data_IF_991968436180
#
_entry.id   IF_991968436180
#
_cell.length_a   1.000
_cell.length_b   1.000
_cell.length_c   1.000
_cell.angle_alpha   90.00
_cell.angle_beta   90.00
_cell.angle_gamma   90.00
#
_symmetry.space_group_name_H-M   'P 1'
#
loop_
_entity.id
_entity.type
_entity.pdbx_description
1 polymer ?
#
# COMPACT_ATOMS: atom_id res chain seq x y z
N UNK A 1 11.94 -5.70 -34.96
CA UNK A 1 11.75 -5.31 -33.12
C UNK A 1 10.65 -5.46 -32.59
N UNK A 2 9.53 -5.25 -33.33
CA UNK A 2 8.33 -5.17 -32.50
C UNK A 2 7.65 -6.22 -32.05
N UNK A 3 8.02 -7.53 -32.54
CA UNK A 3 7.53 -8.93 -32.53
C UNK A 3 7.60 -9.44 -30.88
N UNK A 4 8.94 -8.93 -29.92
CA UNK A 4 9.69 -9.35 -28.86
C UNK A 4 8.48 -8.56 -27.66
N UNK A 5 7.57 -7.46 -28.26
CA UNK A 5 6.93 -6.30 -27.13
C UNK A 5 5.78 -6.83 -26.45
N UNK A 6 5.18 -8.05 -26.98
CA UNK A 6 4.13 -8.66 -26.45
C UNK A 6 4.59 -9.42 -25.54
N UNK A 7 4.79 -10.03 -25.60
CA UNK A 7 5.54 -11.17 -24.83
C UNK A 7 5.38 -10.87 -23.01
N UNK A 8 6.07 -10.14 -22.87
CA UNK A 8 6.21 -9.47 -21.34
C UNK A 8 5.17 -9.36 -20.77
N UNK A 9 4.16 -8.36 -21.65
CA UNK A 9 3.08 -7.89 -20.90
C UNK A 9 1.96 -9.16 -20.87
N UNK A 10 1.97 -10.27 -21.45
CA UNK A 10 1.49 -11.47 -21.54
C UNK A 10 1.83 -12.61 -20.15
N UNK A 11 3.17 -12.37 -19.97
CA UNK A 11 3.72 -12.63 -18.53
C UNK A 11 3.68 -12.14 -17.45
N UNK A 12 3.34 -11.00 -17.59
CA UNK A 12 2.87 -10.37 -16.19
C UNK A 12 0.97 -10.59 -15.93
N UNK A 13 0.43 -10.41 -16.92
CA UNK A 13 -0.86 -11.05 -16.83
C UNK A 13 -1.33 -11.96 -16.77
N UNK A 14 -0.74 -13.25 -17.18
CA UNK A 14 -0.59 -14.66 -17.02
C UNK A 14 -0.31 -14.96 -15.46
N UNK A 15 0.95 -14.43 -14.88
CA UNK A 15 1.08 -14.40 -13.36
C UNK A 15 0.48 -14.20 -12.57
N UNK A 16 -0.55 -12.91 -13.07
CA UNK A 16 -1.22 -12.08 -12.04
C UNK A 16 -2.67 -12.88 -12.04
N UNK A 17 -3.13 -13.05 -13.47
CA UNK A 17 -4.21 -14.54 -13.14
C UNK A 17 -4.02 -16.07 -12.83
N UNK A 18 -2.91 -16.14 -13.18
CA UNK A 18 -2.24 -17.67 -12.31
C UNK A 18 -2.24 -17.37 -10.83
N UNK A 19 -1.97 -16.32 -10.38
CA UNK A 19 -1.64 -16.51 -8.89
C UNK A 19 -2.93 -16.05 -8.88
N UNK A 20 -4.20 -15.68 -9.06
CA UNK A 20 -5.79 -15.13 -9.21
C UNK A 20 -6.75 -16.41 -8.64
N UNK A 21 -5.80 -17.82 -9.74
CA UNK A 21 -7.50 -18.65 -9.69
C UNK A 21 -6.24 -19.72 -9.46
N UNK A 22 -5.20 -19.47 -8.83
CA UNK A 22 -4.13 -20.11 -7.63
C UNK A 22 -5.30 -20.40 -6.30
N UNK A 23 -4.77 -18.63 -5.99
CA UNK A 23 -5.90 -18.01 -4.56
C UNK A 23 -7.29 -18.48 -5.04
N UNK A 24 -8.17 -18.71 -5.68
CA UNK A 24 -9.51 -19.27 -6.43
C UNK A 24 -9.40 -20.64 -5.54
N UNK A 25 -8.82 -21.50 -6.31
CA UNK A 25 -8.71 -22.66 -6.32
C UNK A 25 -8.65 -22.87 -4.63
N UNK A 26 -7.40 -22.64 -3.79
CA UNK A 26 -6.70 -22.64 -2.65
C UNK A 26 -8.26 -22.32 -1.50
N UNK A 27 -8.28 -21.09 -2.03
CA UNK A 27 -9.84 -20.50 -1.08
C UNK A 27 -10.94 -21.51 -1.67
N UNK A 28 -11.71 -22.27 -2.39
CA UNK A 28 -12.66 -23.38 -2.80
C UNK A 28 -12.31 -24.38 -1.94
N UNK A 29 -11.05 -24.89 -1.69
CA UNK A 29 -10.65 -26.46 -1.16
C UNK A 29 -10.64 -26.19 0.66
N UNK A 30 -10.75 -24.73 0.59
CA UNK A 30 -10.37 -24.11 1.96
C UNK A 30 -12.11 -24.07 2.98
N UNK A 31 -12.70 -23.94 2.61
CA UNK A 31 -14.09 -23.46 2.28
C UNK A 31 -14.45 -24.13 3.42
N UNK A 32 -14.62 -25.70 3.48
CA UNK A 32 -14.79 -26.95 4.39
C UNK A 32 -14.60 -27.00 5.51
N UNK A 33 -13.15 -26.25 5.99
CA UNK A 33 -12.52 -26.09 7.12
C UNK A 33 -12.61 -24.70 7.95
N UNK A 34 -13.25 -23.74 7.25
CA UNK A 34 -12.62 -22.31 7.98
C UNK A 34 -13.25 -21.80 9.22
N UNK A 35 -12.26 -21.00 9.51
CA UNK A 35 -12.24 -21.08 10.97
C UNK A 35 -13.70 -19.94 11.70
N UNK A 36 -14.12 -20.14 12.70
CA UNK A 36 -15.58 -19.43 13.18
C UNK A 36 -15.72 -17.96 12.64
N UNK A 37 -14.50 -17.06 12.77
CA UNK A 37 -14.52 -15.59 12.41
C UNK A 37 -14.63 -15.95 10.41
N UNK A 38 -13.92 -16.58 9.85
CA UNK A 38 -14.09 -16.37 8.02
C UNK A 38 -15.57 -16.95 7.51
N UNK A 39 -16.07 -17.70 8.69
CA UNK A 39 -17.67 -17.61 8.52
C UNK A 39 -18.22 -16.50 8.26
N UNK A 40 -17.94 -15.07 8.82
CA UNK A 40 -19.06 -13.76 8.84
C UNK A 40 -18.43 -13.47 7.57
N UNK A 41 -19.91 -13.04 7.24
CA UNK A 41 -20.08 -12.16 6.30
C UNK A 41 -19.69 -11.13 5.67
N UNK A 42 -19.21 -10.57 6.49
CA UNK A 42 -17.94 -9.61 6.17
C UNK A 42 -17.07 -9.68 6.20
N UNK A 43 -16.19 -11.16 6.99
CA UNK A 43 -14.67 -11.26 6.61
C UNK A 43 -15.14 -11.99 5.10
N UNK A 44 -15.92 -12.83 4.76
CA UNK A 44 -16.06 -13.42 3.47
C UNK A 44 -16.20 -12.49 2.09
N UNK A 45 -16.78 -11.69 2.39
CA UNK A 45 -16.99 -10.12 1.83
C UNK A 45 -16.15 -9.30 1.59
N UNK A 46 -15.11 -9.55 2.73
CA UNK A 46 -13.97 -8.41 2.05
C UNK A 46 -12.70 -9.23 1.71
N UNK A 47 -12.99 -10.62 1.91
CA UNK A 47 -11.91 -11.67 1.06
C UNK A 47 -12.07 -11.69 -0.31
N UNK A 48 -13.30 -11.47 -0.55
CA UNK A 48 -13.78 -11.20 -1.80
C UNK A 48 -13.22 -10.22 -2.69
N UNK A 49 -13.31 -8.71 -2.05
CA UNK A 49 -13.15 -7.81 -2.26
C UNK A 49 -11.39 -7.63 -2.67
N UNK A 50 -10.68 -7.92 -1.61
CA UNK A 50 -9.26 -8.31 -1.38
C UNK A 50 -9.09 -8.98 -3.14
N UNK A 51 -9.47 -10.12 -3.30
CA UNK A 51 -9.32 -10.54 -4.39
C UNK A 51 -9.45 -9.84 -5.70
N UNK A 52 -10.45 -9.39 -5.68
CA UNK A 52 -10.94 -8.28 -7.04
C UNK A 52 -9.89 -7.63 -6.93
N UNK A 53 -9.97 -6.52 -5.71
CA UNK A 53 -8.60 -5.80 -5.35
C UNK A 53 -7.44 -5.98 -6.14
N UNK A 54 -6.60 -7.17 -5.54
CA UNK A 54 -5.51 -8.04 -6.03
C UNK A 54 -5.79 -7.56 -7.76
N UNK A 55 -6.48 -8.19 -8.38
CA UNK A 55 -6.91 -7.94 -9.95
C UNK A 55 -6.36 -7.18 -10.91
N UNK A 56 -7.48 -5.88 -9.67
CA UNK A 56 -7.19 -4.67 -10.66
C UNK A 56 -5.87 -4.06 -10.13
N UNK A 57 -5.32 -4.02 -9.11
CA UNK A 57 -4.08 -3.81 -8.83
C UNK A 57 -3.07 -4.26 -9.97
N UNK A 58 -2.86 -5.32 -9.99
CA UNK A 58 -2.00 -6.19 -11.57
C UNK A 58 -2.44 -5.62 -12.79
N UNK A 59 -3.81 -5.85 -12.81
CA UNK A 59 -3.49 -4.89 -14.12
C UNK A 59 -4.36 -3.28 -14.81
N UNK A 60 -3.85 -2.86 -13.40
CA UNK A 60 -3.78 -1.05 -13.63
C UNK A 60 -2.07 -0.78 -13.25
N UNK A 61 -0.92 -2.23 -13.02
CA UNK A 61 0.34 -2.03 -12.90
C UNK A 61 0.66 -2.21 -14.70
N UNK A 62 -0.38 -3.47 -15.55
CA UNK A 62 0.37 -4.06 -16.42
C UNK A 62 -0.24 -2.33 -17.36
N UNK A 63 -1.17 -2.41 -17.31
CA UNK A 63 -1.49 -1.03 -18.35
C UNK A 63 -0.94 0.18 -17.73
N UNK A 64 -0.38 0.13 -16.85
CA UNK A 64 0.17 1.96 -16.93
C UNK A 64 1.09 1.83 -16.82
N UNK A 65 1.85 0.93 -16.59
CA UNK A 65 3.76 0.47 -16.90
C UNK A 65 4.14 1.10 -17.76
N UNK A 66 4.24 1.16 -18.82
CA UNK A 66 4.66 2.02 -20.33
C UNK A 66 4.25 3.47 -20.07
N UNK A 67 3.41 3.57 -19.91
CA UNK A 67 2.83 4.84 -19.98
C UNK A 67 3.13 6.16 -18.87
N UNK A 68 3.97 5.19 -17.79
CA UNK A 68 4.54 6.01 -16.33
C UNK A 68 5.72 6.24 -17.16
N UNK A 69 6.08 5.10 -17.38
CA UNK A 69 8.11 4.83 -17.73
C UNK A 69 8.19 5.86 -19.05
N UNK A 70 7.16 6.18 -19.45
CA UNK A 70 7.15 7.26 -20.62
C UNK A 70 6.94 9.40 -20.23
N UNK A 71 6.10 8.98 -18.85
CA UNK A 71 5.63 10.21 -18.44
C UNK A 71 6.74 11.21 -17.30
N UNK A 72 7.33 9.93 -16.40
CA UNK A 72 8.08 10.26 -15.26
C UNK A 72 9.09 10.61 -16.04
N UNK A 73 9.57 12.02 -15.82
CA UNK A 73 10.96 12.18 -15.55
C UNK A 73 12.31 11.27 -15.00
N UNK A 74 13.48 11.17 -15.34
CA UNK A 74 14.42 10.74 -14.16
C UNK A 74 14.87 11.00 -13.52
N UNK A 75 14.54 12.11 -13.13
CA UNK A 75 14.57 13.59 -11.53
C UNK A 75 13.72 13.00 -10.86
N UNK A 76 12.31 12.73 -11.66
CA UNK A 76 11.43 12.29 -10.38
C UNK A 76 11.31 10.69 -10.03
N UNK A 77 11.73 9.55 -11.02
CA UNK A 77 12.08 8.77 -10.73
C UNK A 77 12.99 8.47 -9.86
N UNK A 78 14.33 8.83 -10.14
CA UNK A 78 15.28 9.34 -8.82
C UNK A 78 14.87 9.59 -7.75
N UNK A 79 14.26 10.54 -7.43
CA UNK A 79 13.34 10.98 -5.67
C UNK A 79 12.01 10.23 -5.49
N UNK A 80 11.26 9.32 -6.59
CA UNK A 80 10.84 8.31 -5.94
C UNK A 80 11.87 7.33 -5.15
N UNK A 81 12.83 6.56 -5.78
CA UNK A 81 13.48 5.87 -5.91
C UNK A 81 14.43 6.04 -4.52
N UNK A 82 14.85 7.10 -4.02
CA UNK A 82 15.22 7.65 -2.76
C UNK A 82 14.15 7.98 -1.79
N UNK A 83 13.17 8.41 -1.79
CA UNK A 83 12.08 7.82 -0.65
C UNK A 83 11.59 6.96 -0.55
N UNK A 84 11.87 5.64 -1.43
CA UNK A 84 11.18 4.32 -1.21
C UNK A 84 12.28 4.11 -0.49
N UNK A 85 13.47 4.36 -0.94
CA UNK A 85 14.68 3.23 -0.05
C UNK A 85 14.83 3.78 1.66
N UNK A 86 14.44 5.26 1.85
CA UNK A 86 14.33 5.72 3.13
C UNK A 86 13.62 4.96 3.95
N UNK A 87 11.96 5.30 2.78
CA UNK A 87 11.04 4.54 3.42
C UNK A 87 11.32 2.40 4.31
N UNK A 88 11.68 2.14 3.16
CA UNK A 88 12.00 0.65 3.36
C UNK A 88 13.32 0.59 4.33
N UNK A 89 13.97 1.20 4.75
CA UNK A 89 15.33 1.91 5.84
C UNK A 89 14.44 2.12 7.25
N UNK A 90 13.39 2.72 7.31
CA UNK A 90 12.74 3.16 8.33
C UNK A 90 11.82 1.40 8.78
N UNK A 91 11.02 1.28 7.89
CA UNK A 91 10.16 0.13 7.84
C UNK A 91 11.20 -0.87 8.77
N UNK A 92 12.50 -1.41 7.88
CA UNK A 92 13.54 -2.08 8.24
C UNK A 92 13.72 -2.00 9.85
N UNK A 93 14.05 -0.99 10.22
CA UNK A 93 14.40 -0.42 11.62
C UNK A 93 13.22 -0.98 12.35
N UNK A 94 12.02 -0.19 12.20
CA UNK A 94 10.79 -0.48 13.04
C UNK A 94 10.01 -1.92 13.20
N UNK A 95 10.90 -2.98 11.95
CA UNK A 95 10.40 -4.34 12.58
C UNK A 95 11.45 -4.68 13.14
N UNK A 96 12.46 -4.64 13.39
CA UNK A 96 13.65 -5.04 14.20
C UNK A 96 13.21 -3.97 15.95
N UNK A 97 12.79 -2.84 15.67
CA UNK A 97 12.11 -2.76 17.39
C UNK A 97 11.09 -3.28 17.84
N UNK A 98 9.63 -3.50 16.60
CA UNK A 98 8.89 -4.28 16.85
C UNK A 98 9.41 -5.59 17.32
N UNK A 99 9.62 -6.55 16.91
CA UNK A 99 10.55 -7.85 17.56
C UNK A 99 11.22 -7.97 19.02
N UNK A 100 11.54 -6.87 19.16
CA UNK A 100 11.48 -6.69 20.66
C UNK A 100 10.64 -6.24 21.29
N UNK A 101 9.95 -5.15 21.07
CA UNK A 101 8.26 -5.06 21.32
C UNK A 101 7.58 -6.37 21.83
N UNK A 102 7.70 -6.86 20.90
CA UNK A 102 6.71 -8.40 20.61
C UNK A 102 6.85 -9.27 21.96
N UNK A 103 8.27 -9.22 22.39
CA UNK A 103 8.63 -10.09 23.32
C UNK A 103 8.12 -9.34 24.26
N UNK A 104 7.89 -8.32 24.76
CA UNK A 104 7.50 -7.52 25.86
C UNK A 104 5.96 -7.49 26.65
N UNK A 105 5.55 -7.04 25.25
CA UNK A 105 4.03 -6.30 25.23
C UNK A 105 2.99 -7.81 24.42
N UNK A 106 3.85 -8.71 23.80
CA UNK A 106 3.19 -9.82 23.16
C UNK A 106 2.24 -8.94 21.72
N UNK A 107 0.82 -9.38 22.06
CA UNK A 107 -0.15 -8.97 20.50
C UNK A 107 -0.12 -7.56 20.56
N UNK A 108 -0.20 -6.74 21.49
CA UNK A 108 -0.77 -6.03 21.77
C UNK A 108 1.00 -4.24 21.57
N UNK A 109 1.64 -5.17 21.33
CA UNK A 109 3.44 -4.30 20.76
C UNK A 109 2.58 -3.74 19.44
N UNK A 110 1.91 -4.42 18.68
CA UNK A 110 1.45 -3.58 17.44
C UNK A 110 0.80 -2.27 17.61
N UNK A 111 0.42 -1.96 18.19
CA UNK A 111 0.19 -0.41 18.63
C UNK A 111 1.71 0.42 19.31
N UNK A 112 2.02 0.18 19.10
CA UNK A 112 3.26 0.76 19.51
C UNK A 112 4.27 0.76 18.50
N UNK A 113 4.48 -0.25 17.84
CA UNK A 113 5.43 -0.46 16.56
C UNK A 113 4.50 0.52 15.16
N UNK A 114 3.68 -0.07 15.12
CA UNK A 114 2.99 0.44 14.31
C UNK A 114 3.16 1.84 13.88
N UNK A 115 3.13 2.83 15.16
CA UNK A 115 3.23 4.22 15.51
C UNK A 115 4.76 4.68 14.47
N UNK A 116 5.63 3.99 14.77
CA UNK A 116 6.64 3.99 13.92
C UNK A 116 6.28 3.96 12.52
N UNK A 117 6.22 2.43 11.94
CA UNK A 117 5.97 1.65 10.76
C UNK A 117 5.10 2.24 9.98
N UNK A 118 3.45 2.62 10.59
CA UNK A 118 2.67 3.12 10.00
C UNK A 118 2.71 4.97 9.48
N UNK A 119 3.17 5.77 10.70
CA UNK A 119 2.95 6.54 10.21
C UNK A 119 4.39 7.29 9.51
N UNK A 120 5.49 6.33 9.69
CA UNK A 120 7.06 7.41 8.91
C UNK A 120 6.49 6.67 7.50
N UNK A 121 5.87 5.69 7.21
CA UNK A 121 5.44 4.81 5.81
C UNK A 121 4.60 5.80 5.19
N UNK A 122 3.68 6.08 5.89
CA UNK A 122 2.37 7.07 4.96
C UNK A 122 2.76 8.40 5.42
N UNK A 123 3.75 9.06 6.29
CA UNK A 123 4.50 10.28 5.83
C UNK A 123 5.34 10.44 4.70
N UNK A 124 6.22 9.44 4.17
CA UNK A 124 7.06 9.61 3.47
C UNK A 124 6.52 9.44 2.24
N UNK A 125 5.54 8.80 1.99
CA UNK A 125 4.63 8.06 0.65
C UNK A 125 3.61 9.71 0.70
N UNK A 126 3.03 10.37 1.96
CA UNK A 126 2.59 11.67 1.46
C UNK A 126 3.52 12.58 0.83
N UNK A 127 4.56 12.83 1.59
CA UNK A 127 5.81 13.82 1.04
C UNK A 127 5.98 13.10 -0.71
N UNK A 128 6.41 12.45 -0.93
CA UNK A 128 6.65 11.81 -2.26
C UNK A 128 5.40 12.35 -3.03
N UNK A 129 3.70 11.92 -2.72
CA UNK A 129 2.70 12.28 -3.87
C UNK A 129 2.56 13.56 -3.54
N UNK A 130 2.76 14.54 -2.39
CA UNK A 130 2.88 15.97 -2.53
C UNK A 130 4.15 16.18 -4.17
N UNK A 131 5.70 15.85 -4.34
CA UNK A 131 6.63 16.34 -4.43
C UNK A 131 6.34 16.09 -5.74
N UNK A 132 5.44 14.87 -6.43
CA UNK A 132 5.47 14.08 -7.37
C UNK A 132 4.02 13.68 -7.69
N UNK A 133 2.89 14.61 -7.64
CA UNK A 133 1.69 14.48 -7.87
C UNK A 133 1.00 13.77 -8.97
N UNK A 134 1.42 12.47 -9.71
CA UNK A 134 0.93 12.48 -10.65
C UNK A 134 0.00 10.82 -10.09
N UNK A 135 -0.59 10.84 -10.98
CA UNK A 135 -0.85 8.96 -11.03
C UNK A 135 0.02 8.02 -10.99
N UNK A 136 -0.44 6.63 -10.18
CA UNK A 136 0.95 5.85 -10.24
C UNK A 136 2.24 6.50 -9.45
N UNK A 137 2.41 7.18 -9.10
CA UNK A 137 3.81 7.55 -7.76
C UNK A 137 3.42 6.70 -6.88
N UNK A 138 2.76 6.60 -6.20
CA UNK A 138 2.07 5.48 -5.53
C UNK A 138 2.57 3.82 -5.55
N UNK A 139 2.00 3.98 -6.64
CA UNK A 139 2.17 2.39 -7.04
C UNK A 139 3.81 2.23 -7.36
N UNK A 140 4.13 3.04 -7.98
CA UNK A 140 6.24 3.16 -8.25
C UNK A 140 6.64 2.80 -6.64
N UNK A 141 6.64 3.75 -5.61
CA UNK A 141 7.16 3.57 -4.35
C UNK A 141 6.69 1.73 -3.78
N UNK A 142 5.10 1.72 -4.11
CA UNK A 142 5.17 0.16 -3.35
C UNK A 142 5.32 -0.81 -4.11
N UNK A 143 5.73 -0.75 -5.60
CA UNK A 143 6.68 -1.70 -5.96
C UNK A 143 8.14 -1.60 -5.69
N UNK A 144 8.33 -0.56 -5.61
CA UNK A 144 10.13 -0.17 -5.08
C UNK A 144 9.99 -0.71 -4.08
N UNK A 145 9.06 -0.88 -2.69
CA UNK A 145 9.29 -1.31 -1.42
C UNK A 145 9.15 -2.94 -1.38
N UNK A 146 8.26 -3.68 -2.58
CA UNK A 146 7.94 -5.25 -2.89
C UNK A 146 9.31 -5.24 -3.18
N UNK A 147 10.28 -4.39 -4.42
CA UNK A 147 11.47 -5.04 -4.50
C UNK A 147 12.40 -5.08 -3.47
N UNK A 148 12.94 -3.99 -2.83
CA UNK A 148 13.76 -3.60 -1.94
C UNK A 148 13.47 -5.00 -0.45
N UNK A 149 12.29 -5.13 -0.18
CA UNK A 149 12.05 -6.57 0.82
C UNK A 149 12.51 -7.66 -0.07
N UNK A 150 12.01 -7.97 -1.17
CA UNK A 150 12.52 -9.14 -1.44
C UNK A 150 13.63 -9.67 -1.58
N UNK A 151 14.27 -8.46 -1.99
CA UNK A 151 16.03 -8.45 -2.52
C UNK A 151 16.35 -8.34 -0.83
N UNK A 152 16.35 -7.84 -0.13
CA UNK A 152 16.76 -7.51 1.59
C UNK A 152 16.39 -9.17 2.64
N UNK A 153 15.14 -9.15 1.87
CA UNK A 153 14.35 -10.29 3.12
C UNK A 153 14.18 -11.39 2.54
N UNK A 154 14.26 -11.62 1.30
CA UNK A 154 14.07 -13.07 0.37
C UNK A 154 12.23 -13.17 0.19
N UNK A 155 11.50 -12.32 0.76
CA UNK A 155 10.47 -12.12 0.47
C UNK A 155 9.27 -12.39 -0.34
N UNK A 156 9.74 -12.94 -1.63
CA UNK A 156 9.00 -13.03 -2.86
C UNK A 156 8.38 -14.54 -3.06
N UNK A 157 7.18 -13.93 -2.39
CA UNK A 157 5.97 -15.19 -2.44
C UNK A 157 4.68 -14.69 -2.75
N UNK A 158 3.71 -15.50 -2.89
CA UNK A 158 2.20 -15.28 -3.40
C UNK A 158 1.93 -14.36 -2.88
N UNK A 159 1.77 -14.22 -1.29
CA UNK A 159 0.93 -13.69 -0.39
C UNK A 159 1.39 -11.94 -1.01
N UNK A 160 3.13 -11.74 -0.65
CA UNK A 160 3.60 -10.69 -0.90
C UNK A 160 3.08 -9.87 -2.06
N UNK A 161 3.28 -10.52 -2.83
CA UNK A 161 2.80 -10.06 -4.93
C UNK A 161 0.63 -9.91 -3.77
N UNK A 162 0.33 -10.66 -3.77
CA UNK A 162 -1.42 -10.11 -3.12
C UNK A 162 -1.51 -8.80 -2.61
N UNK A 163 -0.81 -8.75 -1.21
CA UNK A 163 -0.46 -7.89 -0.43
C UNK A 163 -0.20 -6.61 -1.03
N UNK A 164 0.86 -6.69 -1.94
CA UNK A 164 1.58 -5.56 -2.52
C UNK A 164 0.08 -4.68 -3.34
N UNK A 165 -0.36 -5.92 -4.49
CA UNK A 165 -1.06 -5.53 -5.58
C UNK A 165 -2.91 -4.51 -4.78
N UNK A 166 -3.42 -5.47 -3.50
CA UNK A 166 -4.25 -4.77 -2.80
C UNK A 166 -3.68 -3.16 -2.49
N UNK A 167 -2.92 -3.19 -1.97
CA UNK A 167 -1.72 -2.22 -1.48
C UNK A 167 -1.83 -1.04 -2.25
N UNK A 168 -1.24 -1.27 -4.12
CA UNK A 168 -1.41 -0.75 -5.29
C UNK A 168 -2.39 -0.08 -5.73
N UNK A 169 -3.77 -0.99 -5.65
CA UNK A 169 -5.01 -0.21 -5.48
C UNK A 169 -6.03 0.04 -5.01
N UNK A 170 -5.72 -0.07 -3.63
CA UNK A 170 -6.33 0.91 -2.68
C UNK A 170 -5.81 2.38 -2.49
N UNK A 171 -4.34 2.34 -2.51
CA UNK A 171 -3.83 3.70 -2.00
C UNK A 171 -4.22 4.60 -4.21
N UNK A 172 -3.91 3.68 -4.99
CA UNK A 172 -4.14 4.48 -6.27
C UNK A 172 -5.54 4.99 -6.50
N UNK A 173 -6.85 4.25 -5.94
CA UNK A 173 -8.61 4.57 -5.74
C UNK A 173 -8.42 5.30 -5.04
N UNK A 174 -8.10 5.62 -3.83
CA UNK A 174 -8.25 6.53 -2.78
C UNK A 174 -7.35 8.05 -3.06
N UNK A 175 -6.27 7.84 -3.65
CA UNK A 175 -5.59 9.06 -3.88
C UNK A 175 -6.64 9.47 -5.11
N UNK A 176 -6.79 8.65 -6.20
CA UNK A 176 -7.74 9.19 -7.31
C UNK A 176 -9.04 9.90 -7.00
N UNK A 177 -9.74 9.10 -6.03
CA UNK A 177 -11.08 9.32 -5.35
C UNK A 177 -11.21 10.69 -4.96
N UNK A 178 -10.30 11.23 -4.21
CA UNK A 178 -10.15 11.96 -3.70
C UNK A 178 -9.24 13.16 -4.23
N UNK A 179 -8.96 13.15 -5.38
CA UNK A 179 -8.53 13.95 -6.32
C UNK A 179 -6.80 14.70 -5.86
N UNK A 180 -6.42 13.56 -5.32
CA UNK A 180 -4.79 14.27 -5.35
C UNK A 180 -4.01 14.20 -5.93
N UNK A 181 -4.32 12.88 -6.66
CA UNK A 181 -3.07 12.74 -8.07
C UNK A 181 -3.54 13.26 -9.58
N UNK A 182 -4.86 13.53 -9.44
CA UNK A 182 -5.68 13.29 -11.07
C UNK A 182 -6.16 15.02 -10.65
N UNK A 183 -6.98 15.64 -9.52
CA UNK A 183 -6.96 17.20 -9.52
C UNK A 183 -5.75 18.18 -9.55
N UNK A 184 -6.22 19.38 -9.64
CA UNK A 184 -5.48 20.25 -9.85
C UNK A 184 -4.87 20.95 -8.48
N UNK A 185 -5.34 19.80 -7.40
CA UNK A 185 -5.15 20.83 -5.80
C UNK A 185 -3.87 20.78 -5.55
N UNK A 186 -2.97 19.70 -5.58
CA UNK A 186 -1.46 20.16 -5.50
C UNK A 186 -0.73 20.45 -6.76
N UNK A 187 -1.29 20.68 -7.60
CA UNK A 187 -0.31 21.20 -8.73
C UNK A 187 -0.04 22.81 -9.04
N UNK A 188 -1.15 23.28 -8.45
CA UNK A 188 -0.91 24.84 -7.57
C UNK A 188 0.13 25.11 -7.01
N UNK A 189 1.05 26.37 -7.51
CA UNK A 189 2.13 26.77 -6.44
C UNK A 189 1.56 27.72 -5.85
N UNK A 190 0.82 27.33 -4.36
CA UNK A 190 0.67 27.53 -3.37
C UNK A 190 1.55 28.21 -2.43
N UNK A 191 2.04 29.43 -1.89
CA UNK A 191 2.98 29.73 -0.75
C UNK A 191 2.42 29.03 0.81
N UNK A 192 1.63 29.04 0.99
CA UNK A 192 0.86 28.19 1.79
C UNK A 192 0.33 26.97 2.08
N UNK A 193 0.16 25.75 2.59
CA UNK A 193 -0.33 24.48 2.78
C UNK A 193 -2.18 24.72 2.63
N UNK A 194 -2.60 24.21 1.47
CA UNK A 194 -4.15 24.58 1.54
C UNK A 194 -4.66 23.79 2.61
N UNK A 195 -4.97 24.17 3.57
CA UNK A 195 -6.56 23.11 4.45
C UNK A 195 -6.91 21.93 3.53
N UNK A 196 -7.19 22.31 2.78
CA UNK A 196 -8.26 21.35 1.60
C UNK A 196 -7.18 20.11 1.05
N UNK A 197 -6.13 20.76 1.01
CA UNK A 197 -5.07 19.93 0.31
C UNK A 197 -4.61 18.60 1.35
N UNK A 198 -4.11 19.50 2.40
CA UNK A 198 -4.04 18.70 3.71
C UNK A 198 -4.82 17.37 4.17
N UNK A 199 -6.34 17.85 4.31
CA UNK A 199 -7.36 17.25 4.53
C UNK A 199 -7.68 16.05 3.72
N UNK A 200 -7.41 16.48 2.07
CA UNK A 200 -7.28 15.59 1.01
C UNK A 200 -6.49 14.01 0.73
N UNK A 201 -5.11 14.45 1.36
CA UNK A 201 -4.04 13.86 1.42
C UNK A 201 -3.88 13.05 2.51
N UNK A 202 -4.33 13.91 3.79
CA UNK A 202 -4.67 13.07 5.28
C UNK A 202 -5.72 12.12 5.17
N UNK A 203 -7.06 12.13 4.60
CA UNK A 203 -7.94 11.52 4.34
C UNK A 203 -7.35 10.44 3.08
N UNK A 204 -6.51 10.52 2.02
CA UNK A 204 -6.86 9.55 1.03
C UNK A 204 -5.28 8.28 1.62
N UNK A 205 -4.47 8.72 2.15
CA UNK A 205 -3.33 8.26 2.78
C UNK A 205 -4.33 6.91 4.46
N UNK A 206 -5.02 7.98 4.81
CA UNK A 206 -5.36 7.47 5.78
C UNK A 206 -6.37 5.88 5.46
N UNK A 207 -7.59 6.34 4.69
CA UNK A 207 -8.40 5.55 4.14
C UNK A 207 -7.93 4.20 3.55
N UNK A 208 -6.78 4.62 2.62
CA UNK A 208 -6.41 3.64 1.90
C UNK A 208 -5.22 2.71 2.95
N UNK A 209 -5.02 3.34 3.90
CA UNK A 209 -3.94 2.13 4.61
C UNK A 209 -4.66 1.39 5.60
N UNK A 210 -5.77 2.32 6.14
CA UNK A 210 -6.70 1.18 6.90
C UNK A 210 -7.48 0.53 5.98
N UNK A 211 -7.97 0.98 4.89
CA UNK A 211 -8.59 -0.57 3.87
C UNK A 211 -7.48 -1.79 3.54
N UNK A 212 -6.08 -1.23 3.25
CA UNK A 212 -5.51 -2.19 3.23
C UNK A 212 -4.61 -2.91 4.20
N UNK A 213 -4.47 -2.43 5.56
CA UNK A 213 -4.93 -3.49 6.65
C UNK A 213 -5.83 -4.56 7.18
N UNK A 214 -7.16 -3.75 6.64
CA UNK A 214 -8.44 -4.40 7.00
C UNK A 214 -8.39 -5.93 5.90
N UNK A 215 -8.00 -5.40 4.75
CA UNK A 215 -7.89 -6.89 3.44
C UNK A 215 -6.16 -7.26 3.98
N UNK A 216 -5.51 -7.05 4.62
CA UNK A 216 -4.30 -7.92 4.73
C UNK A 216 -4.73 -8.62 5.70
N UNK A 217 -5.16 -8.22 7.03
CA UNK A 217 -5.89 -9.41 7.89
C UNK A 217 -6.62 -10.52 7.32
N UNK A 218 -7.80 -9.89 6.78
CA UNK A 218 -8.97 -10.68 6.15
C UNK A 218 -8.03 -11.88 5.23
N UNK A 219 -7.16 -11.00 4.28
CA UNK A 219 -6.36 -12.21 3.77
C UNK A 219 -5.72 -13.55 4.49
N UNK A 220 -5.10 -12.84 5.52
CA UNK A 220 -4.36 -13.40 6.61
C UNK A 220 -5.14 -14.80 7.36
N UNK A 221 -6.14 -14.38 7.88
CA UNK A 221 -7.31 -15.03 8.29
C UNK A 221 -7.70 -16.73 7.43
N UNK A 222 -7.97 -16.21 6.27
CA UNK A 222 -8.51 -17.64 4.99
C UNK A 222 -7.12 -18.00 4.66
N UNK A 223 -5.68 -17.43 4.49
CA UNK A 223 -4.67 -18.08 3.67
C UNK A 223 -3.87 -18.58 4.88
N UNK A 224 -3.86 -18.08 6.02
CA UNK A 224 -2.57 -18.99 7.24
C UNK A 224 -4.07 -19.82 8.29
N UNK A 225 -5.18 -19.31 8.19
CA UNK A 225 -5.69 -19.56 9.39
C UNK A 225 -5.97 -19.30 10.47
N UNK A 226 -5.62 -17.92 10.71
CA UNK A 226 -5.64 -17.21 12.16
C UNK A 226 -6.61 -17.10 12.76
N UNK A 227 -6.71 -17.30 13.78
CA UNK A 227 -8.00 -17.05 14.97
C UNK A 227 -7.88 -15.44 15.57
N UNK A 228 -8.22 -14.39 15.22
CA UNK A 228 -8.15 -13.42 15.33
C UNK A 228 -9.47 -12.59 15.98
N UNK A 229 -9.56 -12.21 16.50
CA UNK A 229 -10.75 -11.44 17.15
C UNK A 229 -11.41 -10.18 16.13
N UNK A 230 -12.96 -10.06 15.42
CA UNK A 230 -13.24 -9.33 14.85
C UNK A 230 -12.49 -7.97 15.31
N UNK A 231 -12.87 -7.59 16.64
CA UNK A 231 -12.62 -6.51 17.49
C UNK A 231 -11.16 -6.19 17.52
N UNK A 232 -10.63 -7.03 17.77
CA UNK A 232 -8.73 -7.08 17.42
C UNK A 232 -8.32 -6.53 15.85
N UNK A 233 -9.24 -7.21 15.23
CA UNK A 233 -8.98 -6.43 13.62
C UNK A 233 -9.40 -4.99 13.58
N UNK A 234 -10.68 -4.72 13.95
CA UNK A 234 -11.01 -3.21 14.13
C UNK A 234 -10.28 -2.32 14.78
N UNK A 235 -10.10 -2.87 15.67
CA UNK A 235 -9.07 -1.60 16.85
C UNK A 235 -7.91 -1.92 15.94
N UNK A 236 -6.79 -2.53 15.26
CA UNK A 236 -5.85 -2.20 14.46
C UNK A 236 -5.92 -2.02 13.50
N UNK A 237 -6.77 -1.83 12.65
CA UNK A 237 -7.38 -0.64 11.22
C UNK A 237 -7.56 0.15 11.48
N UNK A 238 -8.15 0.58 12.71
CA UNK A 238 -9.03 1.79 12.98
C UNK A 238 -7.68 2.63 13.81
N UNK A 239 -6.88 2.31 14.78
CA UNK A 239 -5.84 2.77 15.22
C UNK A 239 -4.31 3.28 14.85
N UNK A 240 -4.30 2.08 13.61
CA UNK A 240 -2.80 1.95 13.30
C UNK A 240 -3.01 2.02 12.00
N UNK A 241 -3.95 1.31 11.06
CA UNK A 241 -4.41 2.00 9.82
C UNK A 241 -4.35 3.27 9.27
N UNK A 242 -5.56 3.81 9.93
CA UNK A 242 -6.67 4.91 10.15
C UNK A 242 -5.43 5.75 10.75
N UNK A 243 -5.72 5.58 12.02
CA UNK A 243 -4.91 6.73 13.23
C UNK A 243 -3.83 7.13 12.51
N UNK A 244 -3.12 6.41 12.46
CA UNK A 244 -1.41 6.83 12.40
C UNK A 244 -1.02 7.12 10.94
N UNK A 245 -1.58 6.27 10.16
CA UNK A 245 -1.61 6.57 8.64
C UNK A 245 -2.32 7.98 8.49
N UNK A 246 -2.97 8.00 8.84
CA UNK A 246 -3.92 9.93 9.14
C UNK A 246 -2.54 10.94 9.21
N UNK A 247 -2.16 11.00 10.36
CA UNK A 247 -1.22 11.52 11.32
C UNK A 247 -0.08 11.68 10.36
N UNK A 248 0.35 10.37 10.15
CA UNK A 248 1.46 10.48 9.50
C UNK A 248 1.67 11.49 8.02
N UNK A 249 0.41 11.14 6.91
CA UNK A 249 0.14 11.69 6.14
C UNK A 249 -0.19 13.15 5.87
N UNK A 250 -0.86 13.28 7.32
CA UNK A 250 -0.68 14.78 7.57
C UNK A 250 1.00 15.82 7.82
N UNK A 251 1.45 14.87 8.64
CA UNK A 251 3.05 15.36 7.99
C UNK A 251 3.44 15.46 7.57
N UNK A 252 3.31 14.38 6.89
CA UNK A 252 3.94 13.93 4.94
C UNK A 252 3.85 15.13 4.11
N UNK A 253 2.28 15.39 4.58
CA UNK A 253 2.20 16.50 3.36
C UNK A 253 2.48 18.09 3.92
N UNK A 254 3.00 18.33 4.93
CA UNK A 254 3.35 19.64 5.67
C UNK A 254 5.14 19.69 4.90
N UNK A 255 5.48 18.19 5.33
CA UNK A 255 7.22 17.86 4.58
C UNK A 255 6.97 18.55 3.35
N UNK A 256 6.79 17.37 2.95
CA UNK A 256 6.34 17.46 1.02
C UNK A 256 6.25 19.04 0.16
N UNK A 257 5.51 20.24 0.79
CA UNK A 257 4.91 21.31 0.70
C UNK A 257 6.51 22.68 0.92
N UNK A 258 7.18 22.02 2.39
CA UNK A 258 8.68 22.81 2.93
C UNK A 258 9.65 22.14 1.63
N UNK A 259 9.80 20.85 0.87
CA UNK A 259 10.64 20.20 0.49
C UNK A 259 10.58 20.96 -1.35
N UNK A 260 9.53 20.64 -1.59
CA UNK A 260 9.23 21.57 -2.56
C UNK A 260 9.66 23.31 -3.06
N UNK A 261 9.74 23.79 -1.76
CA UNK A 261 10.59 25.28 -2.15
C UNK A 261 11.98 25.16 -2.28
N UNK A 262 12.90 24.14 -1.74
CA UNK A 262 14.03 24.17 -1.49
C UNK A 262 14.27 23.40 -3.24
N UNK A 263 13.51 22.55 -3.48
CA UNK A 263 14.31 21.17 -4.92
C UNK A 263 13.29 22.25 -5.97
N UNK A 264 12.35 23.33 -5.66
CA UNK A 264 12.46 24.21 -6.91
C UNK A 264 12.24 25.42 -6.76
#
# INVERSE_FOLDING_TARGET
MATRRRSDLWLLAYGGLLALTAVALAARSAAEELPPVAREPVVAAAGVAALLLAGVGWLGVGLSWRLLMQRVSAAELSLIALLTAVQFAVAYLSRLVGTVLYATLGPYAIFISALTDECVSCLLLAALVVLVPRPGTAMLSLLGLLTLNSISGGLLNVAALLFASVSVAAYELSLAALGVTVGSALTQHAPAVPATALLRTTLAIGLANGLTMALHYTISVFAFRLQLSLGYMTAVTVVAGLGYGGLGAAGGTLLGYRLRRVVL
#
